data_IF_375729722591
#
_entry.id   IF_375729722591
#
_cell.length_a   1.000
_cell.length_b   1.000
_cell.length_c   1.000
_cell.angle_alpha   90.00
_cell.angle_beta   90.00
_cell.angle_gamma   90.00
#
_symmetry.space_group_name_H-M   'P 1'
#
loop_
_entity.id
_entity.type
_entity.pdbx_description
1 polymer ?
#
# COMPACT_ATOMS: atom_id res chain seq x y z
N UNK A 1 -27.94 -8.90 -11.24
CA UNK A 1 -27.93 -10.22 -10.84
C UNK A 1 -28.13 -10.92 -12.50
N UNK A 2 -27.19 -10.57 -12.83
CA UNK A 2 -27.40 -12.00 -14.42
C UNK A 2 -26.96 -12.92 -14.39
N UNK A 3 -27.97 -14.11 -14.67
CA UNK A 3 -27.74 -15.55 -14.83
C UNK A 3 -27.58 -16.03 -15.98
N UNK A 4 -26.91 -16.81 -16.41
CA UNK A 4 -26.17 -17.60 -17.87
C UNK A 4 -25.65 -16.20 -18.67
N UNK A 5 -24.98 -15.33 -18.16
CA UNK A 5 -23.97 -14.34 -19.18
C UNK A 5 -23.48 -14.82 -19.94
N UNK A 6 -23.39 -14.99 -21.17
CA UNK A 6 -21.98 -15.39 -22.54
C UNK A 6 -21.37 -14.08 -23.26
N UNK A 7 -20.23 -14.42 -22.92
CA UNK A 7 -19.35 -13.00 -23.67
C UNK A 7 -19.06 -13.86 -25.04
N UNK A 8 -19.57 -13.16 -25.89
CA UNK A 8 -18.59 -13.52 -27.21
C UNK A 8 -18.28 -12.60 -28.03
N UNK A 9 -17.32 -13.56 -29.04
CA UNK A 9 -16.25 -12.79 -29.79
C UNK A 9 -16.81 -12.59 -31.22
N UNK A 10 -17.39 -12.26 -32.32
CA UNK A 10 -17.77 -12.67 -33.61
C UNK A 10 -18.68 -13.34 -33.36
N UNK A 11 -19.86 -13.46 -32.45
CA UNK A 11 -21.06 -14.30 -32.34
C UNK A 11 -20.33 -16.10 -31.61
N UNK A 12 -18.70 -16.06 -31.75
CA UNK A 12 -18.25 -17.15 -31.26
C UNK A 12 -18.59 -17.07 -29.16
N UNK A 13 -19.37 -18.11 -28.64
CA UNK A 13 -19.49 -17.87 -27.24
C UNK A 13 -17.59 -18.30 -26.99
N UNK A 14 -17.19 -17.59 -25.88
CA UNK A 14 -16.06 -17.56 -25.82
C UNK A 14 -15.66 -18.04 -24.45
N UNK A 15 -16.76 -17.23 -22.71
CA UNK A 15 -16.82 -17.36 -21.95
C UNK A 15 -18.18 -17.27 -21.47
N UNK A 16 -18.51 -18.48 -20.26
CA UNK A 16 -19.94 -18.72 -19.90
C UNK A 16 -19.82 -18.13 -18.33
N UNK A 17 -20.19 -17.45 -17.85
CA UNK A 17 -20.21 -16.68 -16.35
C UNK A 17 -22.20 -17.66 -15.71
N UNK A 18 -22.18 -18.78 -15.01
CA UNK A 18 -23.99 -19.19 -14.42
C UNK A 18 -24.19 -18.08 -13.64
N UNK A 19 -23.33 -16.80 -13.14
CA UNK A 19 -23.91 -16.02 -12.41
C UNK A 19 -22.94 -14.87 -12.28
N UNK A 20 -23.38 -13.52 -13.02
CA UNK A 20 -22.59 -12.67 -13.05
C UNK A 20 -23.48 -11.61 -12.11
N UNK A 21 -22.15 -11.01 -11.30
CA UNK A 21 -23.18 -9.62 -10.57
C UNK A 21 -22.19 -8.58 -10.65
N UNK A 22 -22.35 -7.40 -11.20
CA UNK A 22 -22.28 -6.51 -11.92
C UNK A 22 -22.26 -5.48 -10.54
N UNK A 23 -21.66 -4.71 -9.11
CA UNK A 23 -22.30 -3.82 -8.48
C UNK A 23 -23.19 -2.33 -9.11
N UNK A 24 -24.00 -1.94 -8.69
CA UNK A 24 -24.51 -1.03 -9.48
C UNK A 24 -23.76 0.07 -8.00
N UNK A 25 -23.72 1.57 -8.38
CA UNK A 25 -23.82 2.41 -7.58
C UNK A 25 -24.56 2.70 -6.22
N UNK A 26 -25.56 2.10 -6.20
CA UNK A 26 -26.48 2.02 -5.32
C UNK A 26 -26.28 1.18 -4.19
N UNK A 27 -25.56 0.28 -4.81
CA UNK A 27 -25.12 -1.33 -3.89
C UNK A 27 -24.00 -0.84 -2.65
N UNK A 28 -24.25 -1.03 -1.50
CA UNK A 28 -23.41 -1.00 -0.62
C UNK A 28 -22.23 -1.90 -0.76
N UNK A 29 -20.85 -1.37 -0.40
CA UNK A 29 -19.79 -1.81 -0.12
C UNK A 29 -19.77 -3.33 0.26
N UNK A 30 -19.07 -4.08 -0.92
CA UNK A 30 -19.35 -5.87 -0.56
C UNK A 30 -18.45 -6.33 -0.37
N UNK A 31 -17.66 -7.38 0.83
CA UNK A 31 -16.34 -8.22 0.14
C UNK A 31 -16.65 -9.28 -0.72
N UNK A 32 -15.52 -9.20 -1.32
CA UNK A 32 -14.96 -9.99 -2.13
C UNK A 32 -13.41 -10.16 -3.02
N UNK A 33 -13.23 -11.13 -3.56
CA UNK A 33 -12.09 -11.14 -4.86
C UNK A 33 -12.27 -9.77 -5.86
N UNK A 34 -10.73 -9.07 -5.89
CA UNK A 34 -10.49 -8.04 -6.88
C UNK A 34 -10.26 -8.50 -7.79
N UNK A 35 -9.84 -8.49 -8.77
CA UNK A 35 -9.77 -8.34 -10.13
C UNK A 35 -7.77 -8.81 -9.51
N UNK A 36 -7.50 -10.63 -10.08
CA UNK A 36 -6.23 -10.73 -10.47
C UNK A 36 -5.18 -9.82 -11.08
N UNK A 37 -3.50 -9.79 -10.34
CA UNK A 37 -3.00 -8.89 -11.35
C UNK A 37 -1.92 -10.63 -11.38
N UNK A 38 -1.34 -10.60 -13.28
CA UNK A 38 -0.20 -11.09 -13.49
C UNK A 38 0.84 -10.25 -13.70
N UNK A 39 2.13 -10.47 -12.74
CA UNK A 39 3.44 -9.74 -13.19
C UNK A 39 4.55 -10.59 -13.66
N UNK A 40 5.35 -9.84 -14.35
CA UNK A 40 6.36 -10.89 -14.70
C UNK A 40 7.76 -9.54 -14.84
N UNK A 41 8.67 -10.00 -14.05
CA UNK A 41 9.81 -9.23 -13.63
C UNK A 41 11.06 -9.92 -13.49
N UNK A 42 12.22 -9.23 -14.45
CA UNK A 42 13.36 -10.08 -14.79
C UNK A 42 14.22 -10.19 -13.60
N UNK A 43 13.56 -10.00 -12.38
CA UNK A 43 14.45 -10.31 -10.95
C UNK A 43 13.92 -11.17 -10.37
N UNK A 44 12.71 -11.23 -9.79
CA UNK A 44 11.42 -11.71 -9.27
C UNK A 44 10.49 -13.30 -10.62
N UNK A 45 10.64 -12.95 -11.74
CA UNK A 45 10.05 -14.06 -12.42
C UNK A 45 8.69 -13.64 -12.39
N UNK A 46 8.00 -14.49 -12.83
CA UNK A 46 6.34 -14.38 -13.18
C UNK A 46 5.78 -14.37 -11.25
N UNK A 47 4.56 -14.07 -11.67
CA UNK A 47 3.80 -13.94 -10.24
C UNK A 47 2.63 -13.82 -10.13
N UNK A 48 1.47 -14.01 -9.61
CA UNK A 48 0.35 -13.77 -9.62
C UNK A 48 -0.51 -13.21 -8.28
N UNK A 49 -0.81 -12.09 -8.63
CA UNK A 49 -1.95 -11.25 -7.01
C UNK A 49 -2.93 -11.62 -7.13
N UNK A 50 -3.60 -12.20 -6.19
CA UNK A 50 -5.11 -12.51 -5.84
C UNK A 50 -5.51 -11.96 -4.68
N UNK A 51 -6.00 -10.57 -5.19
CA UNK A 51 -6.54 -9.58 -3.95
C UNK A 51 -7.81 -9.78 -3.29
N UNK A 52 -7.90 -9.55 -2.45
CA UNK A 52 -9.46 -9.91 -1.27
C UNK A 52 -9.95 -8.44 -0.68
N UNK A 53 -10.91 -8.25 -0.80
CA UNK A 53 -11.54 -6.65 -0.31
C UNK A 53 -12.27 -7.14 0.60
N UNK A 54 -12.21 -7.04 2.06
CA UNK A 54 -12.97 -6.83 3.12
C UNK A 54 -13.74 -5.43 3.74
N UNK A 55 -15.10 -5.84 3.61
CA UNK A 55 -15.48 -4.33 4.31
C UNK A 55 -15.71 -4.47 5.65
N UNK A 56 -15.02 -4.09 6.74
CA UNK A 56 -15.14 -4.10 8.09
C UNK A 56 -16.05 -3.23 8.64
N UNK A 57 -17.22 -2.61 8.16
CA UNK A 57 -18.09 -1.35 8.60
C UNK A 57 -18.44 -0.09 7.34
N UNK A 58 -18.70 0.45 7.68
CA UNK A 58 -19.76 1.63 6.60
C UNK A 58 -18.36 2.44 6.24
N UNK A 59 -17.43 2.59 7.19
CA UNK A 59 -16.28 3.51 7.11
C UNK A 59 -14.83 2.96 7.05
N UNK A 60 -14.34 1.66 6.88
CA UNK A 60 -13.60 1.24 7.04
C UNK A 60 -13.56 -0.54 6.46
N UNK A 61 -12.14 -0.46 5.75
CA UNK A 61 -11.79 -1.73 4.79
C UNK A 61 -10.61 -2.52 5.36
N UNK A 62 -10.61 -3.53 4.66
CA UNK A 62 -9.34 -3.80 4.80
C UNK A 62 -9.01 -4.41 3.67
N UNK A 63 -7.84 -4.51 2.10
CA UNK A 63 -7.32 -5.18 1.38
C UNK A 63 -6.63 -6.31 1.41
N UNK A 64 -6.70 -7.36 1.79
CA UNK A 64 -5.38 -8.75 1.70
C UNK A 64 -4.71 -8.84 -0.11
N UNK A 65 -3.65 -8.73 0.02
CA UNK A 65 -3.36 -8.64 -1.38
C UNK A 65 -2.29 -10.15 -1.49
N UNK A 66 -2.61 -10.86 -1.15
CA UNK A 66 -1.25 -12.37 -1.56
C UNK A 66 -0.94 -12.09 -2.66
N UNK A 67 0.62 -12.44 -2.85
CA UNK A 67 1.70 -12.15 -4.30
C UNK A 67 2.21 -13.86 -4.12
N UNK A 68 1.62 -14.23 -5.30
CA UNK A 68 2.41 -15.78 -5.29
C UNK A 68 3.02 -15.84 -6.53
N UNK A 69 4.53 -16.32 -6.24
CA UNK A 69 5.75 -16.07 -7.50
C UNK A 69 5.71 -17.75 -7.86
N UNK A 70 6.14 -17.85 -9.09
CA UNK A 70 6.58 -19.48 -9.63
C UNK A 70 8.24 -18.96 -9.44
N UNK A 71 8.23 -20.79 -9.76
CA UNK A 71 9.44 -21.36 -8.99
C UNK A 71 11.10 -19.94 -9.11
N UNK A 72 11.68 -19.74 -7.86
CA UNK A 72 12.35 -18.49 -8.01
C UNK A 72 13.50 -19.02 -6.77
N UNK A 73 14.81 -19.19 -7.77
CA UNK A 73 16.13 -19.27 -7.39
C UNK A 73 16.29 -18.38 -5.89
N UNK A 74 15.83 -17.28 -6.19
CA UNK A 74 15.95 -16.35 -4.99
C UNK A 74 15.04 -16.55 -3.51
N UNK A 75 14.48 -17.38 -3.57
CA UNK A 75 13.70 -17.86 -1.93
C UNK A 75 13.85 -19.43 -1.95
N UNK A 76 14.43 -19.28 -0.46
CA UNK A 76 15.12 -21.09 0.00
C UNK A 76 13.76 -21.78 -0.21
N UNK A 77 12.59 -21.39 0.88
CA UNK A 77 11.05 -21.87 1.23
C UNK A 77 9.91 -21.11 0.60
N UNK A 78 10.00 -19.73 1.16
CA UNK A 78 8.44 -19.22 0.83
C UNK A 78 8.36 -18.12 -0.53
N UNK A 79 7.58 -18.56 -1.49
CA UNK A 79 7.42 -17.82 -2.38
C UNK A 79 6.18 -17.05 -2.81
N UNK A 80 5.84 -16.17 -1.19
CA UNK A 80 5.02 -14.93 -1.65
C UNK A 80 4.91 -14.14 -0.42
N UNK A 81 4.47 -12.89 -1.08
CA UNK A 81 4.66 -11.72 -0.49
C UNK A 81 2.96 -11.52 0.15
N UNK A 82 3.02 -11.43 1.50
CA UNK A 82 1.55 -10.98 2.06
C UNK A 82 1.62 -9.30 2.49
N UNK A 83 0.74 -8.75 1.34
CA UNK A 83 0.48 -7.02 1.41
C UNK A 83 -0.87 -6.94 2.00
N UNK A 84 -0.89 -6.12 3.09
CA UNK A 84 -2.43 -5.68 3.41
C UNK A 84 -2.69 -4.26 3.65
N UNK A 85 -3.82 -3.97 3.09
CA UNK A 85 -3.89 -2.46 2.73
C UNK A 85 -5.40 -2.62 4.30
N UNK A 86 -5.03 -1.53 4.97
CA UNK A 86 -6.11 -0.72 6.14
C UNK A 86 -6.59 0.32 5.48
N UNK A 87 -7.95 0.78 5.59
CA UNK A 87 -8.34 2.35 5.39
C UNK A 87 -9.69 2.32 6.06
N UNK A 88 -9.45 3.23 6.85
CA UNK A 88 -10.72 4.33 7.53
C UNK A 88 -10.85 5.61 7.34
N UNK A 89 -12.01 5.88 7.03
CA UNK A 89 -12.61 7.18 6.89
C UNK A 89 -13.97 7.65 7.70
N UNK A 90 -13.40 8.93 8.65
CA UNK A 90 -14.66 9.62 9.40
C UNK A 90 -14.36 10.45 8.95
N UNK A 91 -15.60 11.60 9.74
CA UNK A 91 -16.20 12.93 9.05
C UNK A 91 -14.73 13.68 9.55
N UNK A 92 -14.03 13.62 10.00
CA UNK A 92 -12.85 14.68 10.43
C UNK A 92 -11.70 13.92 9.83
N UNK A 93 -11.22 12.37 9.80
CA UNK A 93 -10.19 11.83 9.70
C UNK A 93 -10.06 11.28 8.65
N UNK A 94 -8.79 10.53 8.48
CA UNK A 94 -8.81 9.71 7.33
C UNK A 94 -7.01 8.90 7.84
N UNK A 95 -7.39 7.57 7.65
CA UNK A 95 -6.16 6.25 7.84
C UNK A 95 -6.11 5.34 6.47
N UNK A 96 -5.31 5.53 6.39
CA UNK A 96 -4.19 4.70 5.15
C UNK A 96 -3.39 3.92 5.61
N UNK A 97 -3.09 2.54 5.80
CA UNK A 97 -1.88 1.93 6.19
C UNK A 97 -1.59 0.35 5.37
N UNK A 98 -0.36 0.65 4.87
CA UNK A 98 -0.09 -0.64 3.96
C UNK A 98 1.00 -1.29 4.17
N UNK A 99 0.70 -2.63 4.83
CA UNK A 99 2.58 -3.37 5.24
C UNK A 99 1.95 -4.88 4.67
N UNK A 100 3.64 -4.72 3.89
CA UNK A 100 3.47 -5.85 3.50
C UNK A 100 5.19 -6.89 3.91
N UNK A 101 4.90 -8.25 3.95
CA UNK A 101 5.77 -9.02 4.53
C UNK A 101 6.78 -10.17 3.79
N UNK A 102 7.58 -10.54 4.15
CA UNK A 102 8.38 -11.53 2.96
C UNK A 102 9.04 -12.52 3.96
N UNK A 103 8.98 -13.42 4.46
CA UNK A 103 9.89 -14.16 4.58
C UNK A 103 11.04 -14.65 4.14
N UNK A 104 12.60 -15.47 4.53
CA UNK A 104 13.75 -15.67 3.60
C UNK A 104 13.99 -15.73 2.92
N UNK A 105 13.62 -14.14 2.33
CA UNK A 105 14.78 -13.76 1.18
C UNK A 105 16.25 -14.01 1.17
N UNK A 106 16.48 -13.96 0.10
CA UNK A 106 18.01 -14.24 -0.12
C UNK A 106 18.46 -13.39 -0.84
N UNK A 107 19.04 -12.35 -0.55
CA UNK A 107 19.65 -11.44 -1.74
C UNK A 107 20.67 -12.21 -2.69
N UNK A 108 21.08 -10.91 -3.91
CA UNK A 108 22.23 -11.96 -4.77
C UNK A 108 23.95 -11.18 -4.19
N UNK A 109 23.70 -10.76 -3.19
CA UNK A 109 24.90 -10.26 -2.67
C UNK A 109 25.11 -10.43 -1.25
N UNK A 110 24.21 -11.47 -0.57
CA UNK A 110 24.02 -11.39 1.04
C UNK A 110 23.93 -12.78 0.98
N UNK A 111 24.49 -14.21 1.23
CA UNK A 111 24.07 -15.57 1.76
C UNK A 111 23.23 -15.89 2.54
N UNK A 112 22.83 -15.05 3.56
CA UNK A 112 21.89 -15.17 5.02
C UNK A 112 20.62 -14.55 4.14
N UNK A 113 19.49 -15.20 4.68
CA UNK A 113 18.00 -14.87 4.40
C UNK A 113 17.76 -13.71 5.45
N UNK A 114 17.17 -13.13 5.55
CA UNK A 114 16.49 -11.95 5.92
C UNK A 114 14.36 -12.02 4.95
N UNK A 115 14.27 -11.49 6.86
CA UNK A 115 12.81 -11.22 7.11
C UNK A 115 12.65 -10.11 6.06
N UNK A 116 11.81 -9.41 5.17
CA UNK A 116 11.76 -8.08 4.82
C UNK A 116 10.22 -7.50 5.06
N UNK A 117 10.19 -6.40 5.31
CA UNK A 117 8.66 -5.73 5.23
C UNK A 117 8.63 -4.20 4.91
N UNK A 118 7.86 -3.82 4.43
CA UNK A 118 7.18 -2.42 4.69
C UNK A 118 6.61 -2.12 5.45
N UNK A 119 6.20 -0.95 5.94
CA UNK A 119 5.37 -0.13 6.82
C UNK A 119 4.94 1.24 5.88
N UNK A 120 3.77 1.63 5.20
CA UNK A 120 3.47 2.63 4.81
C UNK A 120 1.93 3.30 5.43
N UNK A 121 2.15 4.84 5.75
CA UNK A 121 1.11 4.79 6.79
C UNK A 121 0.72 6.38 6.22
N UNK A 122 -0.48 7.03 5.98
CA UNK A 122 -0.88 8.26 5.69
C UNK A 122 -2.09 8.62 6.82
N UNK A 123 -1.81 9.33 7.72
CA UNK A 123 -3.27 9.45 8.29
C UNK A 123 -3.28 11.48 8.56
N UNK A 124 -4.62 11.52 8.08
CA UNK A 124 -5.01 13.14 8.44
C UNK A 124 -6.15 13.13 9.33
N UNK A 125 -5.75 14.24 10.30
CA UNK A 125 -7.32 14.33 10.64
C UNK A 125 -7.31 16.04 10.97
N UNK A 126 -8.44 16.53 11.00
CA UNK A 126 -9.09 18.16 11.38
C UNK A 126 -9.97 17.83 12.98
N UNK A 127 -8.90 18.80 13.49
CA UNK A 127 -9.62 19.08 14.82
C UNK A 127 -10.10 19.69 15.22
N UNK A 128 -11.73 20.43 15.70
CA UNK A 128 -12.02 20.98 16.43
C UNK A 128 -11.87 21.46 17.63
N UNK A 129 -11.10 22.24 17.41
CA UNK A 129 -10.99 23.56 19.22
C UNK A 129 -11.34 24.69 19.10
N UNK A 130 -12.45 24.95 19.88
CA UNK A 130 -12.48 26.51 20.44
C UNK A 130 -11.35 27.83 20.05
N UNK A 131 -11.58 29.04 20.03
CA UNK A 131 -10.69 29.90 19.70
C UNK A 131 -9.44 29.63 17.86
N UNK A 132 -9.96 28.62 17.72
CA UNK A 132 -9.01 27.93 16.13
C UNK A 132 -10.02 27.93 14.85
N UNK A 133 -9.77 28.86 14.09
CA UNK A 133 -10.70 28.35 12.47
C UNK A 133 -10.99 27.00 12.17
N UNK A 134 -9.06 26.53 11.99
CA UNK A 134 -8.84 25.45 11.65
C UNK A 134 -7.61 24.62 12.24
N UNK A 135 -7.53 23.66 12.87
CA UNK A 135 -6.36 22.28 13.24
C UNK A 135 -6.82 21.47 12.34
N UNK A 136 -5.04 20.93 11.65
CA UNK A 136 -5.23 19.62 10.55
C UNK A 136 -4.17 19.67 11.34
N UNK A 137 -3.94 17.90 11.72
CA UNK A 137 -2.68 17.11 11.91
C UNK A 137 -2.36 16.02 10.61
N UNK A 138 -1.26 15.99 10.51
CA UNK A 138 -1.08 15.18 9.23
C UNK A 138 0.32 14.25 9.25
N UNK A 139 0.37 13.25 9.68
CA UNK A 139 1.51 12.32 9.59
C UNK A 139 1.63 11.34 8.05
N UNK A 140 2.58 11.09 7.45
CA UNK A 140 3.14 9.92 6.71
C UNK A 140 4.44 9.56 7.18
N UNK A 141 4.38 7.79 6.85
CA UNK A 141 5.59 6.92 7.57
C UNK A 141 5.97 6.21 6.35
N UNK A 142 6.91 6.40 5.91
CA UNK A 142 7.41 5.39 4.78
C UNK A 142 8.57 4.86 5.44
N UNK A 143 8.72 3.18 5.55
CA UNK A 143 9.70 2.51 6.10
C UNK A 143 9.66 1.31 5.06
N UNK A 144 10.81 0.70 4.73
CA UNK A 144 11.27 -0.67 4.05
C UNK A 144 12.12 -0.71 5.71
N UNK A 145 12.81 -2.47 5.33
CA UNK A 145 13.45 -3.46 6.04
C UNK A 145 14.87 -3.55 5.37
N UNK A 146 14.84 -2.42 4.15
CA UNK A 146 16.29 -3.72 3.14
C UNK A 146 16.54 -2.25 2.13
N UNK A 147 17.28 -2.24 1.60
CA UNK A 147 18.00 -0.75 0.88
C UNK A 147 17.02 -1.03 -0.49
N UNK A 148 17.54 -2.07 -0.44
CA UNK A 148 16.61 -2.59 -2.18
C UNK A 148 15.33 -2.99 -2.38
N UNK A 149 15.11 -2.40 -1.21
CA UNK A 149 13.24 -3.06 -1.27
C UNK A 149 12.33 -2.40 -2.69
N UNK A 150 12.18 -1.31 -2.52
CA UNK A 150 11.27 -0.76 -3.63
C UNK A 150 12.20 -1.13 -5.16
N UNK A 151 13.11 -1.34 -5.51
CA UNK A 151 13.38 -1.53 -6.14
C UNK A 151 13.72 -2.69 -7.13
N UNK A 152 13.26 -3.71 -5.65
CA UNK A 152 13.18 -5.20 -6.09
C UNK A 152 11.59 -5.44 -6.21
N UNK A 153 10.86 -4.40 -5.49
CA UNK A 153 9.43 -5.34 -5.49
C UNK A 153 8.07 -4.71 -6.30
N UNK A 154 8.52 -3.12 -6.70
CA UNK A 154 7.76 -2.52 -7.06
C UNK A 154 6.74 -2.71 -7.89
N UNK A 155 7.60 -3.34 -8.95
CA UNK A 155 6.50 -4.27 -10.20
C UNK A 155 5.21 -5.57 -9.34
N UNK A 156 5.89 -5.95 -8.06
CA UNK A 156 4.99 -7.01 -7.38
C UNK A 156 4.09 -6.58 -6.80
N UNK A 157 4.39 -5.20 -5.63
CA UNK A 157 3.65 -5.15 -5.26
C UNK A 157 2.07 -4.37 -5.52
N UNK A 158 0.91 -4.33 -5.10
CA UNK A 158 -0.08 -4.29 -6.01
C UNK A 158 -0.07 -2.81 -5.13
N UNK A 159 -1.44 -2.04 -6.23
CA UNK A 159 -1.13 -0.81 -6.31
C UNK A 159 -1.22 -0.10 -5.30
N UNK A 160 -0.92 0.52 -4.11
CA UNK A 160 -1.19 1.36 -3.05
C UNK A 160 -0.41 2.78 -3.45
N UNK A 161 -2.01 3.32 -2.72
CA UNK A 161 -1.50 5.44 -3.25
C UNK A 161 -0.36 5.43 -2.03
N UNK A 162 0.08 4.88 -1.26
CA UNK A 162 1.03 5.20 0.08
C UNK A 162 2.36 4.77 -0.85
N UNK A 163 2.17 4.15 -2.05
CA UNK A 163 3.71 3.48 -2.49
C UNK A 163 4.74 5.02 -2.62
N UNK A 164 6.22 4.96 -1.91
CA UNK A 164 7.35 6.11 -2.19
C UNK A 164 7.21 6.66 -3.34
N UNK A 165 7.07 7.98 -3.53
CA UNK A 165 7.43 8.78 -4.95
C UNK A 165 9.11 8.34 -5.21
N UNK A 166 10.20 7.81 -4.70
CA UNK A 166 11.45 7.58 -5.08
C UNK A 166 11.89 5.96 -4.56
N UNK A 167 12.08 4.85 -5.21
CA UNK A 167 12.67 3.99 -4.61
C UNK A 167 14.02 4.13 -4.33
N UNK A 168 14.51 5.09 -3.51
CA UNK A 168 16.03 5.31 -2.97
C UNK A 168 16.02 6.64 -1.80
N UNK A 169 14.70 6.99 -1.65
CA UNK A 169 14.50 8.17 -0.81
C UNK A 169 12.82 7.45 -0.07
N UNK A 170 13.21 7.66 1.54
CA UNK A 170 12.33 7.77 2.41
C UNK A 170 11.67 9.26 2.91
N UNK A 171 10.47 9.59 2.83
CA UNK A 171 10.27 10.66 3.47
C UNK A 171 9.12 10.39 4.44
N UNK A 172 9.33 10.44 5.74
CA UNK A 172 8.83 10.38 6.91
C UNK A 172 8.46 11.68 7.32
N UNK A 173 7.25 11.90 7.47
CA UNK A 173 6.99 13.41 7.89
C UNK A 173 5.38 13.28 9.44
N UNK A 174 5.43 14.10 10.65
CA UNK A 174 4.47 14.74 10.96
C UNK A 174 4.47 16.16 10.97
N UNK A 175 2.96 16.77 10.87
CA UNK A 175 2.75 18.12 10.62
C UNK A 175 1.83 18.65 11.18
N UNK A 176 2.00 19.62 12.17
CA UNK A 176 0.85 20.18 12.54
C UNK A 176 0.21 21.31 12.43
N UNK A 177 -0.62 21.97 11.80
CA UNK A 177 -1.37 23.35 11.32
C UNK A 177 -2.18 23.82 12.12
N UNK A 178 -1.89 25.27 12.55
CA UNK A 178 -2.70 25.63 13.45
C UNK A 178 -3.54 26.84 12.96
N UNK A 179 -4.67 27.56 12.12
CA UNK A 179 -4.97 28.67 11.52
C UNK A 179 -5.92 29.23 13.00
N UNK A 180 -5.88 30.78 13.01
CA UNK A 180 -6.77 31.26 13.85
C UNK A 180 -6.52 32.76 13.04
N UNK A 181 -7.89 33.61 13.22
CA UNK A 181 -7.75 34.72 12.51
C UNK A 181 -6.80 35.81 11.32
N UNK A 182 -5.94 35.80 12.56
CA UNK A 182 -4.53 36.60 11.91
C UNK A 182 -3.62 36.08 12.16
N UNK A 183 -3.48 34.55 12.68
CA UNK A 183 -2.03 34.02 12.89
C UNK A 183 -2.30 32.21 12.11
N UNK A 184 -1.02 32.24 11.26
CA UNK A 184 -0.70 30.66 10.82
C UNK A 184 0.29 30.10 11.50
N UNK A 185 0.23 28.89 12.22
CA UNK A 185 1.90 28.28 12.74
C UNK A 185 1.66 26.90 11.70
N UNK A 186 2.84 26.26 11.17
CA UNK A 186 2.64 24.99 11.05
C UNK A 186 4.07 24.80 11.58
N UNK A 187 4.33 23.81 12.75
CA UNK A 187 4.98 23.19 13.00
C UNK A 187 5.12 21.60 12.55
N UNK A 188 6.53 21.11 13.00
CA UNK A 188 6.70 19.29 12.49
C UNK A 188 7.94 18.94 12.57
N UNK A 189 8.11 17.51 12.31
CA UNK A 189 9.29 17.08 11.62
C UNK A 189 9.19 16.11 10.70
N UNK A 190 10.08 16.11 10.09
CA UNK A 190 10.02 15.59 8.46
C UNK A 190 11.62 15.03 8.70
N UNK A 191 11.43 13.43 8.16
CA UNK A 191 12.72 12.76 8.39
C UNK A 191 12.94 12.41 6.80
N UNK A 192 14.00 12.28 6.12
CA UNK A 192 14.66 11.75 4.84
C UNK A 192 15.21 10.61 4.91
N UNK A 193 15.40 9.14 4.83
CA UNK A 193 15.91 8.24 4.33
C UNK A 193 16.42 8.35 3.01
N UNK A 194 17.62 8.01 3.21
CA UNK A 194 18.65 7.57 1.70
C UNK A 194 19.05 5.99 1.69
N UNK A 195 18.16 5.73 1.45
CA UNK A 195 18.40 3.94 1.35
C UNK A 195 20.09 3.54 0.53
N UNK A 196 20.59 4.49 -0.40
CA UNK A 196 21.72 4.20 -1.66
C UNK A 196 23.12 4.50 -0.26
N UNK A 197 22.70 5.28 0.89
CA UNK A 197 23.93 5.49 1.86
C UNK A 197 23.89 4.90 3.03
N UNK A 198 24.97 4.58 3.23
CA UNK A 198 25.52 3.68 4.75
C UNK A 198 25.93 5.01 5.71
N UNK A 199 25.17 4.13 6.94
CA UNK A 199 26.03 5.23 8.60
C UNK A 199 25.55 6.94 8.80
N UNK A 200 26.26 7.67 8.74
CA UNK A 200 25.58 8.78 9.62
C UNK A 200 24.67 9.56 8.17
N UNK A 201 24.96 9.74 7.12
CA UNK A 201 24.38 10.38 6.08
C UNK A 201 22.86 10.24 5.61
N UNK A 202 22.86 9.18 6.30
CA UNK A 202 21.60 8.01 5.62
C UNK A 202 20.02 9.17 6.04
N UNK A 203 20.07 9.42 7.24
CA UNK A 203 19.37 10.43 7.75
C UNK A 203 19.35 12.48 7.63
N UNK A 204 18.65 12.68 7.08
CA UNK A 204 18.26 13.98 6.88
C UNK A 204 17.10 14.53 8.08
N UNK A 205 17.29 15.15 8.82
CA UNK A 205 16.25 15.65 9.56
C UNK A 205 15.64 17.37 9.44
N UNK A 206 14.27 17.56 9.16
CA UNK A 206 14.28 19.42 8.67
C UNK A 206 13.35 19.32 10.16
N UNK A 207 13.72 20.39 10.98
CA UNK A 207 12.77 20.93 11.83
C UNK A 207 12.03 22.27 12.16
N UNK A 208 11.07 22.59 12.44
CA UNK A 208 10.81 23.87 12.56
C UNK A 208 11.10 25.34 12.86
#
# INVERSE_FOLDING_TARGET
>A
IYKNAIIRIYDTPILYFPKFFHPDSSVKRRSGFLQPRLNNSKTLGSSINIPYFKTLGSNKDLTFKPTLFEKFSKFEKEKYILQTEFRKKEKNSSLIADFAFLRDYKSSTNSKTKNINHLFLNYNSKLNIPNFLKIRFEANIERVTNDTYLKVFENNLFDTPLLPASQTTLNSNVKLYLEKENQNLTTGIEVYENLGVKHSDRYQYTLP
#
